data_IF_372859997697
#
_entry.id   IF_372859997697
#
_cell.length_a   1.000
_cell.length_b   1.000
_cell.length_c   1.000
_cell.angle_alpha   90.00
_cell.angle_beta   90.00
_cell.angle_gamma   90.00
#
_symmetry.space_group_name_H-M   'P 1'
#
loop_
_entity.id
_entity.type
_entity.pdbx_description
1 polymer ?
#
# COMPACT_ATOMS: atom_id res chain seq x y z
N UNK A 1 3.44 -12.65 -7.89
CA UNK A 1 2.63 -12.17 -8.64
C UNK A 1 1.22 -10.96 -7.95
N UNK A 2 2.06 -10.23 -8.14
CA UNK A 2 0.70 -8.91 -7.75
C UNK A 2 0.06 -8.32 -9.50
N UNK A 3 -1.20 -9.57 -9.10
CA UNK A 3 -1.65 -9.37 -10.31
C UNK A 3 -2.46 -9.84 -10.64
N UNK A 4 -3.63 -10.21 -12.09
CA UNK A 4 -4.48 -11.23 -12.85
C UNK A 4 -3.41 -11.60 -13.45
N UNK A 5 -3.72 -13.76 -13.14
CA UNK A 5 -3.38 -14.22 -14.03
C UNK A 5 -3.62 -14.33 -15.38
N UNK A 6 -3.42 -13.82 -16.50
CA UNK A 6 -3.97 -13.57 -18.13
C UNK A 6 -2.37 -13.65 -18.86
N UNK A 7 -1.61 -13.52 -18.42
CA UNK A 7 -0.38 -13.77 -18.98
C UNK A 7 0.91 -14.55 -18.32
N UNK A 8 2.22 -14.76 -18.90
CA UNK A 8 3.10 -14.96 -17.84
C UNK A 8 3.14 -14.00 -16.76
N UNK A 9 3.90 -14.51 -15.62
CA UNK A 9 4.15 -13.44 -14.63
C UNK A 9 5.74 -12.66 -15.21
N UNK A 10 5.88 -12.01 -13.98
CA UNK A 10 6.76 -10.85 -14.33
C UNK A 10 8.31 -11.11 -13.74
N UNK A 11 8.72 -12.99 -13.77
CA UNK A 11 9.64 -13.80 -14.25
C UNK A 11 9.29 -14.26 -15.44
N UNK A 12 8.54 -13.95 -16.14
CA UNK A 12 8.55 -14.50 -17.83
C UNK A 12 7.92 -16.26 -17.07
N UNK A 13 7.19 -16.60 -16.58
CA UNK A 13 6.66 -17.74 -16.29
C UNK A 13 5.40 -18.38 -16.28
N UNK A 14 4.89 -19.12 -17.45
CA UNK A 14 3.50 -18.86 -18.12
C UNK A 14 2.42 -19.51 -16.75
N UNK A 15 1.37 -18.83 -16.71
CA UNK A 15 0.42 -19.01 -16.13
C UNK A 15 -0.59 -19.71 -16.19
N UNK A 16 -0.33 -21.00 -17.43
CA UNK A 16 -0.97 -21.71 -18.16
C UNK A 16 -1.50 -22.83 -17.38
N UNK A 17 -0.93 -23.21 -16.01
CA UNK A 17 -0.79 -24.01 -15.48
C UNK A 17 -1.92 -23.46 -14.11
N UNK A 18 -2.31 -22.66 -14.19
CA UNK A 18 -3.16 -21.74 -13.11
C UNK A 18 -4.50 -22.17 -13.28
N UNK A 19 -5.19 -22.83 -12.46
CA UNK A 19 -7.10 -23.15 -13.00
C UNK A 19 -8.09 -22.84 -11.63
N UNK A 20 -7.56 -21.58 -11.36
CA UNK A 20 -8.30 -20.23 -9.96
C UNK A 20 -7.94 -18.95 -10.75
N UNK A 21 -9.01 -18.17 -10.68
CA UNK A 21 -8.65 -16.48 -10.64
C UNK A 21 -7.30 -16.44 -9.31
N UNK A 22 -6.24 -15.87 -9.74
CA UNK A 22 -5.59 -14.55 -8.68
C UNK A 22 -5.70 -13.06 -8.51
N UNK A 23 -5.07 -12.65 -8.13
CA UNK A 23 -5.12 -11.21 -7.40
C UNK A 23 -6.53 -10.68 -6.51
N UNK A 24 -6.61 -11.28 -5.19
CA UNK A 24 -7.11 -11.37 -3.84
C UNK A 24 -6.80 -11.27 -3.23
N UNK A 25 -7.73 -10.42 -1.79
CA UNK A 25 -7.42 -10.86 -0.82
C UNK A 25 -7.94 -12.25 -0.24
N UNK A 26 -7.21 -12.66 0.84
CA UNK A 26 -7.59 -14.25 2.07
C UNK A 26 -7.44 -13.78 2.77
N UNK A 27 -8.44 -14.13 4.00
CA UNK A 27 -8.51 -13.86 5.26
C UNK A 27 -7.21 -15.66 5.73
N UNK A 28 -6.15 -15.31 6.58
CA UNK A 28 -6.05 -16.44 6.90
C UNK A 28 -5.81 -16.53 8.79
N UNK A 29 -6.47 -16.82 9.47
CA UNK A 29 -6.24 -17.15 10.85
C UNK A 29 -4.56 -17.07 11.38
N UNK A 30 -4.43 -16.62 12.14
CA UNK A 30 -3.26 -16.75 13.05
C UNK A 30 -3.08 -18.02 13.69
N UNK A 31 -3.79 -18.83 14.03
CA UNK A 31 -3.70 -20.25 14.32
C UNK A 31 -4.28 -20.89 13.09
N UNK A 32 -3.72 -22.21 13.01
CA UNK A 32 -4.63 -23.10 12.08
C UNK A 32 -4.46 -23.20 10.52
N UNK A 33 -5.24 -23.56 9.37
CA UNK A 33 -5.01 -23.46 8.10
C UNK A 33 -6.22 -22.56 7.74
N UNK A 34 -6.01 -21.26 6.75
CA UNK A 34 -6.81 -20.86 6.01
C UNK A 34 -7.48 -22.00 4.87
N UNK A 35 -8.90 -21.54 4.98
CA UNK A 35 -10.08 -21.69 3.87
C UNK A 35 -9.51 -21.97 2.44
N UNK A 36 -8.58 -21.03 1.99
CA UNK A 36 -7.65 -20.28 0.93
C UNK A 36 -9.02 -19.84 0.28
N UNK A 37 -10.02 -19.37 1.04
CA UNK A 37 -11.53 -18.71 -0.20
C UNK A 37 -10.83 -17.10 -0.52
N UNK A 38 -10.99 -16.64 -1.70
CA UNK A 38 -11.07 -15.17 -1.90
C UNK A 38 -12.10 -14.47 -1.72
N UNK A 39 -11.50 -12.93 -1.31
CA UNK A 39 -12.61 -12.16 -0.87
C UNK A 39 -12.99 -11.35 -2.63
N UNK A 40 -13.42 -12.14 -3.14
CA UNK A 40 -13.73 -11.79 -4.56
C UNK A 40 -14.41 -10.03 -4.83
N UNK A 41 -15.18 -9.98 -3.80
CA UNK A 41 -16.23 -8.55 -3.92
C UNK A 41 -14.89 -7.09 -3.57
N UNK A 42 -13.90 -7.93 -2.97
CA UNK A 42 -12.85 -6.83 -2.53
C UNK A 42 -12.21 -6.48 -3.35
N UNK A 43 -12.20 -6.83 -5.23
CA UNK A 43 -11.58 -6.66 -6.15
C UNK A 43 -10.38 -7.52 -6.45
N UNK A 44 -10.33 -7.75 -8.29
CA UNK A 44 -9.37 -8.45 -8.73
C UNK A 44 -8.09 -7.60 -9.45
N UNK A 45 -7.42 -7.11 -8.17
CA UNK A 45 -6.03 -6.53 -9.00
C UNK A 45 -4.50 -6.65 -7.95
N UNK A 46 -3.56 -5.65 -8.34
CA UNK A 46 -2.27 -5.54 -7.31
C UNK A 46 -2.39 -5.40 -6.06
N UNK A 47 -3.68 -6.13 -5.40
CA UNK A 47 -3.41 -5.58 -4.02
C UNK A 47 -2.13 -5.63 -3.18
N UNK A 48 -1.49 -4.96 -2.58
CA UNK A 48 -0.28 -4.41 -1.87
C UNK A 48 -0.19 -4.72 -0.55
N UNK A 49 -1.44 -3.97 0.49
CA UNK A 49 -1.95 -3.85 2.02
C UNK A 49 -2.97 -4.00 1.96
N UNK A 50 -3.71 -4.13 3.09
CA UNK A 50 -4.64 -4.20 3.54
C UNK A 50 -4.92 -3.75 5.14
N UNK A 51 -5.33 -2.29 5.38
CA UNK A 51 -5.86 -1.72 6.69
C UNK A 51 -6.94 -1.82 6.88
N UNK A 52 -7.45 -2.36 8.39
CA UNK A 52 -8.61 -2.60 8.52
C UNK A 52 -8.91 -1.54 9.96
N UNK A 53 -9.82 -1.04 9.44
CA UNK A 53 -10.40 0.38 10.47
C UNK A 53 -11.77 -1.13 11.47
N UNK A 54 -11.62 -1.06 12.94
CA UNK A 54 -12.59 -1.55 13.74
C UNK A 54 -13.35 -1.19 14.09
N UNK A 55 -13.79 0.22 13.75
CA UNK A 55 -15.00 1.05 13.91
C UNK A 55 -15.99 0.32 13.04
N UNK A 56 -15.40 0.87 11.96
CA UNK A 56 -16.56 0.98 10.72
C UNK A 56 -16.84 -0.27 10.23
N UNK A 57 -15.93 -1.37 10.47
CA UNK A 57 -15.21 -2.71 9.59
C UNK A 57 -15.06 -2.92 8.27
N UNK A 58 -14.66 -1.82 7.80
CA UNK A 58 -14.06 -1.34 6.59
C UNK A 58 -12.23 -1.98 6.13
N UNK A 59 -11.93 -2.40 5.13
CA UNK A 59 -10.82 -2.88 4.62
C UNK A 59 -10.64 -1.81 3.61
N UNK A 60 -9.02 -1.03 3.95
CA UNK A 60 -8.82 -0.36 3.09
C UNK A 60 -7.44 -0.78 2.38
N UNK A 61 -7.17 -0.81 1.15
CA UNK A 61 -7.06 -1.33 0.18
C UNK A 61 -5.68 -0.39 -0.75
N UNK A 62 -4.32 -0.72 -1.11
CA UNK A 62 -3.56 -0.29 -1.85
C UNK A 62 -3.58 -0.70 -2.98
N UNK A 63 -3.41 -0.08 -4.45
CA UNK A 63 -2.50 -0.94 -5.63
C UNK A 63 -1.46 -0.46 -5.77
N UNK A 64 -0.36 -1.57 -5.97
CA UNK A 64 0.70 -1.12 -6.07
C UNK A 64 0.78 -1.95 -7.54
N UNK A 65 0.47 -0.76 -8.57
CA UNK A 65 0.54 -0.74 -10.23
C UNK A 65 2.02 0.26 -10.72
N UNK A 66 3.22 -0.88 -11.16
CA UNK A 66 4.26 -0.04 -11.66
C UNK A 66 3.88 0.74 -12.90
N UNK A 67 3.66 0.39 -13.69
CA UNK A 67 3.12 0.95 -15.14
C UNK A 67 2.18 1.60 -15.04
N UNK A 68 1.29 1.88 -14.44
CA UNK A 68 0.00 2.90 -14.81
C UNK A 68 -0.23 3.16 -13.40
N UNK A 69 -1.53 4.21 -13.69
CA UNK A 69 -1.80 4.78 -12.07
C UNK A 69 -2.44 3.86 -11.21
N UNK A 70 -2.15 3.66 -9.89
CA UNK A 70 -2.73 2.92 -8.53
C UNK A 70 -4.29 4.06 -8.14
N UNK A 71 -4.81 2.88 -7.13
CA UNK A 71 -5.76 3.42 -6.67
C UNK A 71 -6.05 2.94 -4.90
N UNK A 72 -6.48 3.99 -4.33
CA UNK A 72 -7.11 3.56 -2.90
C UNK A 72 -7.91 3.21 -2.71
N UNK A 73 -8.24 1.86 -2.00
CA UNK A 73 -9.97 1.42 -2.21
C UNK A 73 -10.20 1.15 -0.51
N UNK A 74 -11.29 0.98 -0.50
CA UNK A 74 -12.20 0.32 0.48
C UNK A 74 -13.29 -0.52 0.32
N UNK A 75 -12.92 -1.89 1.15
CA UNK A 75 -13.67 -2.76 0.70
C UNK A 75 -14.72 -2.96 2.00
N UNK A 76 -16.04 -2.30 1.59
CA UNK A 76 -16.73 -2.53 2.67
C UNK A 76 -17.81 -3.94 2.73
N UNK A 77 -17.55 -4.82 4.06
CA UNK A 77 -18.23 -6.29 3.93
C UNK A 77 -19.63 -5.91 4.67
N UNK A 78 -20.14 -7.08 4.34
CA UNK A 78 -21.68 -7.21 4.26
C UNK A 78 -22.25 -6.90 5.85
N UNK A 79 -20.75 -7.69 6.10
CA UNK A 79 -20.77 -8.32 7.85
C UNK A 79 -19.39 -7.41 8.29
N UNK A 80 -19.81 -6.31 9.70
CA UNK A 80 -18.26 -6.16 10.04
C UNK A 80 -17.59 -7.20 10.52
N UNK A 81 -16.30 -7.69 10.34
CA UNK A 81 -15.37 -8.67 10.64
C UNK A 81 -15.40 -8.76 12.56
N UNK A 82 -15.17 -7.72 12.80
CA UNK A 82 -15.47 -7.75 14.45
C UNK A 82 -16.72 -7.81 15.07
N UNK A 83 -17.74 -8.25 14.45
CA UNK A 83 -19.25 -8.88 15.15
C UNK A 83 -18.66 -10.25 14.22
N UNK A 84 -18.79 -10.46 12.84
CA UNK A 84 -19.32 -11.52 12.12
C UNK A 84 -17.39 -12.49 12.77
N UNK A 85 -16.50 -12.06 13.25
CA UNK A 85 -15.69 -12.86 13.57
C UNK A 85 -14.57 -13.30 12.32
N UNK A 86 -14.70 -12.73 10.72
CA UNK A 86 -14.19 -13.26 9.89
C UNK A 86 -14.64 -12.03 8.86
N UNK A 87 -13.57 -11.98 7.95
CA UNK A 87 -13.67 -11.35 7.12
C UNK A 87 -14.54 -11.83 5.56
N UNK A 88 -15.67 -11.34 5.41
CA UNK A 88 -16.62 -11.76 4.42
C UNK A 88 -16.53 -11.77 2.72
N UNK A 89 -16.80 -11.89 2.00
CA UNK A 89 -16.99 -12.06 0.40
C UNK A 89 -18.60 -11.69 0.01
N UNK A 90 -18.74 -10.66 -0.79
CA UNK A 90 -19.92 -10.28 -1.41
C UNK A 90 -20.79 -8.63 -0.56
N UNK A 91 -19.33 -8.11 -0.27
CA UNK A 91 -19.31 -6.72 -0.03
C UNK A 91 -19.35 -5.53 -0.95
N UNK A 92 -19.03 -4.31 -1.23
CA UNK A 92 -18.84 -3.22 -2.43
C UNK A 92 -17.22 -3.18 -1.79
N UNK A 93 -16.69 -2.60 -3.07
CA UNK A 93 -15.75 -2.57 -3.69
C UNK A 93 -15.77 -0.83 -3.94
N UNK A 94 -14.96 -0.27 -3.03
CA UNK A 94 -15.03 1.47 -3.50
C UNK A 94 -13.99 2.03 -3.48
N UNK A 95 -13.47 2.95 -4.93
CA UNK A 95 -12.19 3.58 -5.00
C UNK A 95 -12.32 4.67 -4.40
N UNK A 96 -11.14 5.44 -3.75
CA UNK A 96 -11.24 6.53 -3.46
C UNK A 96 -11.55 7.67 -4.53
N UNK A 97 -12.21 8.84 -4.21
CA UNK A 97 -12.61 10.19 -5.44
C UNK A 97 -12.10 11.47 -4.29
N UNK A 98 -11.81 12.44 -5.04
CA UNK A 98 -11.96 14.11 -3.86
C UNK A 98 -12.94 14.70 -4.59
N UNK A 99 -13.64 15.37 -3.23
CA UNK A 99 -15.18 15.82 -3.99
C UNK A 99 -14.89 17.15 -4.81
N UNK A 100 -15.43 17.48 -5.74
CA UNK A 100 -15.30 18.54 -6.69
C UNK A 100 -13.92 18.60 -7.40
N UNK A 101 -13.58 17.19 -7.60
CA UNK A 101 -11.99 17.50 -8.48
C UNK A 101 -12.01 15.97 -8.79
N UNK A 102 -13.12 15.63 -9.99
CA UNK A 102 -12.78 14.59 -10.39
C UNK A 102 -11.79 14.07 -11.12
N UNK A 103 -11.01 12.70 -11.25
CA UNK A 103 -10.08 11.97 -11.97
C UNK A 103 -8.64 13.38 -11.39
N UNK A 104 -8.47 13.97 -10.28
CA UNK A 104 -7.42 14.67 -9.66
C UNK A 104 -6.54 13.55 -9.77
N UNK A 105 -5.08 13.76 -10.27
CA UNK A 105 -3.42 13.51 -10.26
C UNK A 105 -3.06 13.75 -8.86
N UNK A 106 -2.99 12.94 -7.88
CA UNK A 106 -2.53 13.15 -6.91
C UNK A 106 -1.07 12.58 -6.43
N UNK A 107 -0.53 11.93 -7.82
CA UNK A 107 0.64 11.05 -7.80
C UNK A 107 1.95 12.52 -8.24
N UNK A 108 1.61 13.67 -8.02
CA UNK A 108 2.60 14.91 -8.19
C UNK A 108 1.69 16.37 -8.18
N UNK A 109 2.47 17.20 -7.94
CA UNK A 109 2.02 18.54 -8.26
C UNK A 109 1.30 18.98 -6.65
N UNK A 110 1.58 18.49 -5.73
CA UNK A 110 0.61 18.73 -4.41
C UNK A 110 1.51 19.65 -3.19
N UNK A 111 1.25 20.38 -2.90
CA UNK A 111 1.81 21.45 -1.96
C UNK A 111 1.66 20.59 -0.90
N UNK A 112 2.71 20.81 -0.08
CA UNK A 112 3.13 20.36 1.62
C UNK A 112 1.85 20.55 2.43
N UNK A 113 1.14 19.97 3.20
CA UNK A 113 0.26 19.78 3.54
C UNK A 113 -1.28 19.89 3.13
N UNK A 114 -1.79 19.54 1.88
CA UNK A 114 -2.71 19.56 0.93
C UNK A 114 -3.49 18.58 1.56
N UNK A 115 -4.62 19.18 1.45
CA UNK A 115 -5.63 18.39 2.31
C UNK A 115 -6.85 18.12 1.28
N UNK A 116 -7.52 17.23 0.85
CA UNK A 116 -8.74 16.75 0.48
C UNK A 116 -10.14 16.13 1.22
N UNK A 117 -11.29 16.77 0.94
CA UNK A 117 -12.59 16.53 1.40
C UNK A 117 -12.80 15.22 0.31
N UNK A 118 -12.71 13.64 0.48
CA UNK A 118 -13.13 12.34 -0.20
C UNK A 118 -14.25 11.97 -0.03
N UNK A 119 -14.48 11.68 -1.36
CA UNK A 119 -15.96 11.08 -1.78
C UNK A 119 -15.54 9.73 -2.17
N UNK A 120 -16.33 9.07 -2.61
CA UNK A 120 -15.95 7.24 -2.90
C UNK A 120 -17.03 6.82 -4.03
N UNK A 121 -16.44 6.21 -5.00
CA UNK A 121 -17.18 5.67 -6.37
C UNK A 121 -16.74 4.21 -6.42
N UNK A 122 -18.19 3.60 -6.30
CA UNK A 122 -18.62 2.35 -6.21
C UNK A 122 -17.69 1.52 -7.40
N UNK A 123 -17.68 0.32 -7.57
CA UNK A 123 -17.02 -0.40 -8.79
C UNK A 123 -17.90 -1.24 -8.74
N UNK A 124 -18.06 -1.66 -10.36
CA UNK A 124 -19.46 -2.76 -10.39
C UNK A 124 -19.31 -3.96 -10.58
N UNK A 125 -18.05 -4.04 -11.37
CA UNK A 125 -17.32 -5.28 -11.75
C UNK A 125 -16.07 -5.22 -10.68
N UNK A 126 -15.72 -6.06 -9.79
CA UNK A 126 -14.81 -6.20 -8.60
C UNK A 126 -14.14 -7.48 -9.22
N UNK A 127 -14.73 -8.47 -10.07
CA UNK A 127 -14.02 -9.65 -10.21
C UNK A 127 -14.46 -9.92 -11.84
N UNK A 128 -13.82 -9.25 -12.62
CA UNK A 128 -13.66 -9.35 -13.70
C UNK A 128 -13.29 -10.49 -14.20
N UNK A 129 -13.98 -11.19 -15.58
CA UNK A 129 -13.50 -12.19 -16.67
C UNK A 129 -13.01 -11.70 -17.66
N UNK A 130 -11.58 -12.22 -17.72
CA UNK A 130 -10.71 -11.31 -18.93
C UNK A 130 -11.24 -12.56 -20.46
N UNK A 131 -11.21 -11.80 -21.54
CA UNK A 131 -11.30 -12.90 -22.41
C UNK A 131 -10.04 -13.45 -22.60
N UNK A 132 -9.36 -14.86 -23.62
CA UNK A 132 -8.37 -15.17 -24.08
C UNK A 132 -7.53 -13.95 -25.01
N UNK A 133 -6.35 -14.19 -24.32
CA UNK A 133 -5.36 -13.12 -25.45
C UNK A 133 -5.70 -11.46 -24.68
N UNK A 134 -6.57 -11.19 -23.33
CA UNK A 134 -6.00 -10.17 -22.58
C UNK A 134 -4.34 -10.46 -21.99
N UNK A 135 -4.24 -8.92 -22.25
CA UNK A 135 -2.67 -8.66 -21.40
C UNK A 135 -2.54 -8.61 -20.02
N UNK A 136 -1.12 -9.30 -19.27
CA UNK A 136 -1.40 -8.29 -17.94
C UNK A 136 -2.00 -7.12 -17.70
N UNK A 137 -1.27 -5.88 -18.54
CA UNK A 137 -1.23 -4.59 -18.58
C UNK A 137 -2.73 -4.22 -18.46
N UNK A 138 -3.86 -4.85 -20.04
CA UNK A 138 -5.02 -4.44 -19.93
C UNK A 138 -5.70 -5.40 -18.86
N UNK A 139 -5.68 -6.25 -17.92
CA UNK A 139 -6.00 -7.05 -17.00
C UNK A 139 -5.93 -6.28 -15.59
N UNK A 140 -4.37 -5.97 -15.38
CA UNK A 140 -4.27 -4.97 -14.06
C UNK A 140 -4.73 -3.47 -13.52
N UNK A 141 -5.53 -3.02 -15.29
CA UNK A 141 -6.21 -1.88 -14.62
C UNK A 141 -7.79 -1.85 -15.02
N UNK A 142 -7.69 -3.16 -15.25
CA UNK A 142 -9.58 -3.36 -15.34
C UNK A 142 -10.52 -2.71 -14.29
N UNK A 143 -10.24 -3.16 -13.01
CA UNK A 143 -11.08 -2.55 -11.41
C UNK A 143 -10.76 -0.93 -11.40
N UNK A 144 -9.13 -0.58 -11.32
CA UNK A 144 -9.03 0.66 -11.48
C UNK A 144 -9.43 1.61 -12.55
N UNK A 145 -10.12 0.98 -13.75
CA UNK A 145 -10.47 2.18 -14.88
C UNK A 145 -11.93 2.33 -14.65
N UNK A 146 -12.92 1.27 -14.18
CA UNK A 146 -14.18 1.46 -13.24
C UNK A 146 -14.19 3.27 -12.41
N UNK A 147 -12.94 2.76 -11.28
CA UNK A 147 -13.13 3.68 -10.65
C UNK A 147 -12.84 5.25 -11.47
N UNK A 148 -11.37 5.15 -12.19
CA UNK A 148 -10.95 6.24 -13.02
C UNK A 148 -12.37 6.80 -13.43
N UNK A 149 -13.17 5.88 -14.46
CA UNK A 149 -14.52 6.60 -15.49
C UNK A 149 -15.43 7.37 -14.04
N UNK A 150 -15.40 6.94 -13.08
CA UNK A 150 -16.45 7.51 -12.07
C UNK A 150 -15.60 8.64 -11.38
N UNK A 151 -14.63 9.13 -11.99
CA UNK A 151 -13.81 10.37 -11.32
C UNK A 151 -13.02 10.23 -9.97
N UNK A 152 -12.48 8.95 -9.97
CA UNK A 152 -11.71 8.20 -8.47
C UNK A 152 -10.32 9.32 -9.01
N UNK A 153 -9.68 9.29 -7.80
CA UNK A 153 -8.30 9.66 -7.96
C UNK A 153 -7.00 9.00 -8.91
N UNK A 154 -6.19 9.47 -8.95
CA UNK A 154 -4.86 8.77 -9.12
C UNK A 154 -3.89 8.99 -8.21
N UNK A 155 -2.97 7.61 -8.07
CA UNK A 155 -1.85 7.59 -7.48
C UNK A 155 -0.92 6.95 -7.96
N UNK A 156 0.53 7.07 -7.25
CA UNK A 156 2.13 6.18 -7.92
C UNK A 156 1.60 5.38 -7.08
N UNK A 157 1.98 3.97 -7.15
CA UNK A 157 2.99 2.40 -6.53
C UNK A 157 1.93 2.89 -5.28
N UNK A 158 0.75 2.85 -4.99
CA UNK A 158 0.34 2.50 -3.56
C UNK A 158 0.54 1.58 -3.06
N UNK A 159 2.00 1.27 -1.85
CA UNK A 159 2.35 -0.01 -1.12
C UNK A 159 1.63 -0.18 0.16
N UNK A 160 2.62 -0.25 1.22
CA UNK A 160 2.20 -0.01 2.47
C UNK A 160 1.06 0.62 3.09
N UNK A 161 0.32 0.22 4.21
CA UNK A 161 -0.73 1.03 4.64
C UNK A 161 -1.22 0.39 5.85
N UNK A 162 -0.91 1.56 6.82
CA UNK A 162 -1.46 0.61 8.52
C UNK A 162 -2.99 1.79 9.20
N UNK A 163 -3.41 1.32 9.76
CA UNK A 163 -4.16 1.93 10.60
C UNK A 163 -3.76 2.34 12.39
N UNK A 164 -4.50 3.61 12.59
CA UNK A 164 -3.88 3.97 14.06
C UNK A 164 -4.97 4.91 14.33
N UNK A 165 -6.31 4.57 15.08
CA UNK A 165 -7.26 5.61 15.70
C UNK A 165 -8.03 6.53 15.15
N UNK A 166 -8.45 5.69 13.89
CA UNK A 166 -9.46 6.40 12.72
C UNK A 166 -8.96 7.05 11.72
N UNK A 167 -7.31 7.05 11.27
CA UNK A 167 -6.60 7.35 10.65
C UNK A 167 -6.07 6.31 10.17
N UNK A 168 -5.89 6.32 8.82
CA UNK A 168 -5.25 5.43 7.88
C UNK A 168 -3.92 5.50 6.89
N UNK A 169 -2.70 5.62 7.55
CA UNK A 169 -2.00 5.93 6.57
C UNK A 169 -1.24 5.16 5.89
N UNK A 170 -0.68 5.38 4.66
CA UNK A 170 -0.22 4.83 3.33
C UNK A 170 1.08 5.30 2.43
N UNK A 171 1.58 4.77 1.88
CA UNK A 171 2.35 5.39 1.03
C UNK A 171 1.99 5.29 -0.20
N UNK A 172 2.85 6.02 -0.94
CA UNK A 172 2.94 6.23 -2.59
C UNK A 172 4.68 6.31 -3.08
N UNK A 173 5.02 5.01 -3.53
CA UNK A 173 6.09 4.69 -3.38
C UNK A 173 7.07 5.94 -4.26
N UNK A 174 6.25 5.89 -5.43
CA UNK A 174 7.19 6.74 -6.75
C UNK A 174 5.98 8.56 -6.82
N UNK A 175 5.55 8.85 -5.59
CA UNK A 175 4.87 9.75 -5.42
C UNK A 175 5.10 11.08 -5.02
N UNK A 176 4.95 12.17 -5.74
CA UNK A 176 5.79 13.30 -5.73
C UNK A 176 6.27 14.00 -6.89
N UNK A 177 7.32 14.59 -7.25
CA UNK A 177 7.92 15.73 -8.33
C UNK A 177 9.55 14.77 -8.14
N UNK A 178 10.10 15.05 -9.42
CA UNK A 178 11.54 14.68 -9.23
C UNK A 178 12.43 15.58 -9.10
N UNK A 179 13.22 15.44 -7.82
CA UNK A 179 13.96 15.96 -7.38
C UNK A 179 15.10 17.01 -7.85
N UNK A 180 15.29 18.10 -7.71
CA UNK A 180 16.73 18.57 -8.65
C UNK A 180 17.64 17.92 -8.55
N UNK A 181 18.30 16.85 -9.50
CA UNK A 181 19.52 16.16 -8.84
C UNK A 181 19.41 14.69 -8.73
N UNK A 182 18.14 14.28 -8.99
CA UNK A 182 17.26 12.73 -8.78
C UNK A 182 17.17 12.58 -10.20
N UNK A 183 17.57 11.51 -10.22
CA UNK A 183 16.55 10.50 -12.01
C UNK A 183 15.19 10.28 -11.10
N UNK A 184 13.83 10.48 -12.62
CA UNK A 184 13.11 9.71 -12.10
C UNK A 184 12.76 8.05 -12.11
N UNK A 185 12.70 7.50 -11.35
CA UNK A 185 12.18 5.81 -10.93
C UNK A 185 11.77 5.47 -12.16
N UNK A 186 11.78 4.25 -13.12
CA UNK A 186 10.77 3.74 -13.94
C UNK A 186 9.55 3.60 -13.58
N UNK A 187 8.64 3.27 -14.32
CA UNK A 187 6.86 3.57 -14.10
C UNK A 187 6.07 4.31 -14.25
N UNK A 188 4.81 4.27 -13.41
CA UNK A 188 4.40 4.98 -13.46
C UNK A 188 4.17 6.54 -11.99
N UNK A 189 4.74 7.95 -12.18
CA UNK A 189 5.01 8.51 -10.86
C UNK A 189 6.64 8.74 -11.18
N UNK A 190 7.09 9.59 -10.61
CA UNK A 190 8.54 10.47 -11.22
C UNK A 190 9.08 10.65 -9.52
N UNK A 191 8.32 11.19 -8.48
CA UNK A 191 9.21 11.37 -6.96
C UNK A 191 9.82 10.39 -6.52
N UNK A 192 10.27 10.58 -5.32
CA UNK A 192 10.34 9.43 -4.38
C UNK A 192 9.73 9.14 -3.17
N UNK A 193 9.09 9.21 -3.40
CA UNK A 193 7.65 9.04 -2.25
C UNK A 193 6.49 10.13 -1.69
N UNK A 194 5.39 9.43 -1.08
CA UNK A 194 4.82 10.34 -0.24
C UNK A 194 4.08 9.26 0.86
N UNK A 195 4.03 10.31 1.81
CA UNK A 195 3.26 9.32 2.92
C UNK A 195 2.06 10.24 2.78
N UNK A 196 0.63 10.00 3.29
CA UNK A 196 -0.72 10.27 3.09
C UNK A 196 -1.30 9.66 4.24
N UNK A 197 -2.38 10.61 4.66
CA UNK A 197 -3.11 10.24 5.71
C UNK A 197 -4.61 10.58 5.67
N UNK A 198 -5.46 9.22 5.91
CA UNK A 198 -7.06 9.40 5.33
C UNK A 198 -7.65 9.21 6.91
N UNK A 199 -8.18 10.31 7.22
CA UNK A 199 -8.88 10.27 8.50
C UNK A 199 -10.40 9.58 8.44
N UNK A 200 -10.85 8.21 8.31
CA UNK A 200 -11.50 7.50 8.53
C UNK A 200 -13.02 7.87 9.09
N UNK A 201 -13.08 8.85 10.62
CA UNK A 201 -14.24 9.78 10.59
C UNK A 201 -14.65 10.97 9.99
N UNK A 202 -13.54 11.64 9.64
CA UNK A 202 -13.91 13.19 8.98
C UNK A 202 -13.96 13.29 7.10
N UNK A 203 -13.91 11.70 6.55
CA UNK A 203 -13.50 11.61 5.43
C UNK A 203 -12.41 12.63 4.81
N UNK A 204 -11.23 12.64 5.42
CA UNK A 204 -10.22 14.13 5.02
C UNK A 204 -9.47 13.10 4.48
N UNK A 205 -8.38 13.21 3.51
CA UNK A 205 -7.41 12.57 3.31
C UNK A 205 -5.86 13.58 3.17
N UNK A 206 -5.04 13.77 3.57
CA UNK A 206 -4.06 14.81 3.92
C UNK A 206 -2.37 14.11 3.31
N UNK A 207 -1.96 15.05 2.56
CA UNK A 207 -0.54 15.01 2.41
C UNK A 207 0.34 15.26 3.70
N UNK A 208 1.05 13.98 4.22
CA UNK A 208 1.63 14.46 5.36
C UNK A 208 3.34 14.71 5.55
N UNK A 209 3.56 13.81 4.35
CA UNK A 209 5.42 13.76 3.70
C UNK A 209 5.42 13.74 2.18
N UNK A 210 6.09 14.85 1.80
CA UNK A 210 6.46 14.10 0.11
C UNK A 210 8.32 14.40 0.85
N UNK A 211 8.66 13.51 0.06
CA UNK A 211 10.13 13.48 -0.57
C UNK A 211 11.00 14.43 -1.12
N UNK A 212 11.85 15.36 -0.64
CA UNK A 212 12.35 16.14 -1.13
C UNK A 212 13.50 16.04 -2.19
N UNK A 213 13.78 14.26 -1.99
CA UNK A 213 14.60 13.93 -2.56
C UNK A 213 15.35 12.55 -2.31
N UNK A 214 15.48 11.69 -2.98
CA UNK A 214 16.35 10.27 -2.95
C UNK A 214 17.36 9.93 -1.37
N UNK A 215 17.90 11.38 -1.32
CA UNK A 215 18.47 11.11 0.12
C UNK A 215 17.71 11.37 1.54
N UNK A 216 16.97 11.87 1.09
CA UNK A 216 15.52 12.09 2.46
C UNK A 216 14.74 10.77 2.53
N UNK A 217 13.93 10.27 1.81
CA UNK A 217 13.32 9.56 1.67
C UNK A 217 13.21 8.73 0.31
N UNK A 218 13.63 7.41 0.03
CA UNK A 218 13.30 6.97 -1.23
C UNK A 218 12.79 5.82 -1.54
N UNK A 219 11.29 5.80 -2.06
CA UNK A 219 10.79 4.67 -2.70
C UNK A 219 10.04 3.81 -1.25
N UNK A 220 9.34 4.73 -0.49
CA UNK A 220 9.17 4.34 0.71
C UNK A 220 7.55 3.03 0.47
N UNK A 221 8.01 1.97 0.67
CA UNK A 221 6.95 0.41 0.06
C UNK A 221 6.30 0.16 1.93
N UNK A 222 6.40 -0.10 2.97
CA UNK A 222 5.94 -0.80 3.80
C UNK A 222 6.08 0.84 5.20
N UNK A 223 4.67 0.04 5.99
CA UNK A 223 4.39 1.37 6.58
C UNK A 223 3.53 0.85 8.13
N UNK A 224 4.24 1.12 9.00
CA UNK A 224 3.59 0.73 10.17
C UNK A 224 3.71 2.57 11.35
N UNK A 225 3.43 1.95 12.25
CA UNK A 225 2.87 3.02 13.59
C UNK A 225 3.62 2.38 15.24
N UNK A 226 4.14 3.39 15.57
CA UNK A 226 4.58 3.42 16.83
C UNK A 226 3.33 3.58 18.06
N UNK A 227 3.43 3.21 19.42
CA UNK A 227 2.93 3.24 20.54
C UNK A 227 2.35 4.85 20.69
N UNK A 228 3.36 5.86 20.25
CA UNK A 228 3.20 7.43 20.07
C UNK A 228 2.72 8.20 18.74
N UNK A 229 2.69 7.08 17.58
CA UNK A 229 2.23 7.59 16.17
C UNK A 229 2.95 8.12 15.65
N UNK A 230 4.44 7.58 15.79
CA UNK A 230 6.19 7.99 14.95
C UNK A 230 5.54 6.48 13.96
N UNK A 231 5.13 7.20 12.43
CA UNK A 231 5.43 6.00 11.70
C UNK A 231 6.71 5.88 11.36
N UNK A 232 7.02 4.43 11.20
CA UNK A 232 8.54 3.56 10.60
C UNK A 232 8.11 3.08 9.22
N UNK A 233 8.80 3.98 8.23
CA UNK A 233 8.98 3.60 6.67
C UNK A 233 9.97 2.46 6.26
N UNK A 234 9.60 1.90 5.59
CA UNK A 234 11.01 0.77 5.12
C UNK A 234 10.81 1.34 3.78
N UNK A 235 12.03 1.37 3.18
CA UNK A 235 12.59 1.75 1.86
C UNK A 235 12.59 0.23 0.54
N UNK A 236 12.26 0.85 -0.31
CA UNK A 236 12.95 0.22 -1.43
C UNK A 236 13.37 1.10 -2.77
N UNK A 237 14.07 1.68 -2.28
CA UNK A 237 15.00 2.57 -3.24
C UNK A 237 16.16 1.33 -3.99
N UNK A 238 16.56 2.19 -4.85
CA UNK A 238 17.75 1.88 -5.93
C UNK A 238 18.77 1.85 -5.16
N UNK A 239 19.16 2.31 -4.08
CA UNK A 239 20.31 2.60 -3.24
C UNK A 239 20.63 2.05 -1.83
N UNK A 240 21.30 2.74 -0.66
CA UNK A 240 20.90 2.35 0.25
C UNK A 240 19.52 1.93 0.86
N UNK A 241 18.85 1.17 1.01
CA UNK A 241 17.45 1.46 2.16
C UNK A 241 17.56 1.20 3.49
N UNK A 242 16.65 2.41 4.19
CA UNK A 242 16.31 2.24 5.15
C UNK A 242 15.17 2.10 6.15
N UNK A 243 15.60 2.31 7.14
CA UNK A 243 14.01 2.39 7.97
C UNK A 243 13.80 3.50 8.05
N UNK A 244 12.69 4.70 8.18
CA UNK A 244 13.28 5.73 8.53
C UNK A 244 11.89 6.16 9.77
N UNK A 245 12.00 7.04 10.50
CA UNK A 245 10.97 7.02 11.63
C UNK A 245 10.61 8.59 10.60
N UNK A 246 9.20 8.44 10.62
CA UNK A 246 8.44 9.87 10.30
C UNK A 246 7.18 10.28 11.66
N UNK A 247 7.83 11.17 12.40
CA UNK A 247 7.24 11.78 13.61
C UNK A 247 6.08 12.73 13.22
N UNK A 248 5.05 12.72 14.34
CA UNK A 248 3.59 13.36 14.17
C UNK A 248 3.80 14.82 13.75
N UNK A 249 4.82 15.62 13.68
CA UNK A 249 4.92 17.12 13.46
C UNK A 249 5.78 17.10 12.08
N UNK A 250 5.63 16.02 11.71
CA UNK A 250 6.90 15.60 10.31
C UNK A 250 7.63 15.77 10.03
N UNK A 251 8.78 15.41 11.20
CA UNK A 251 9.93 14.97 10.66
C UNK A 251 10.41 13.87 10.70
N UNK A 252 11.22 13.42 9.39
CA UNK A 252 11.71 12.61 9.10
C UNK A 252 13.41 12.05 9.78
N UNK A 253 13.64 10.84 9.91
CA UNK A 253 14.99 11.05 10.63
C UNK A 253 15.05 9.21 10.40
N UNK A 254 16.61 8.71 10.26
CA UNK A 254 16.99 7.54 10.66
C UNK A 254 17.10 6.78 10.89
N UNK A 255 16.55 5.31 11.34
CA UNK A 255 15.84 4.85 12.11
C UNK A 255 17.33 3.52 12.05
N UNK A 256 17.78 3.13 11.02
CA UNK A 256 18.07 2.10 11.23
C UNK A 256 18.30 1.91 9.59
N UNK A 257 20.19 1.62 8.68
CA UNK A 257 20.17 1.63 7.37
C UNK A 257 20.22 0.18 7.33
N UNK A 258 20.12 -0.45 5.87
CA UNK A 258 20.19 -1.83 5.92
C UNK A 258 21.65 -2.33 5.57
N UNK A 259 22.27 -3.56 5.79
CA UNK A 259 23.40 -3.80 5.38
C UNK A 259 23.50 -4.43 4.41
N UNK A 260 23.79 -3.75 2.81
CA UNK A 260 24.01 -4.85 1.76
C UNK A 260 24.11 -6.40 1.75
N UNK A 261 23.41 -7.22 1.14
CA UNK A 261 23.31 -8.52 1.51
C UNK A 261 24.40 -9.05 -0.17
N UNK A 262 25.28 -9.71 0.44
CA UNK A 262 26.36 -9.95 -0.68
C UNK A 262 26.30 -10.88 -2.06
N UNK A 263 25.76 -10.16 -2.99
CA UNK A 263 25.20 -10.91 -4.19
C UNK A 263 23.86 -11.10 -4.47
N UNK A 264 23.12 -10.06 -3.65
CA UNK A 264 21.45 -9.90 -3.88
C UNK A 264 21.59 -8.23 -4.20
N UNK A 265 21.58 -7.47 -4.96
CA UNK A 265 21.72 -6.14 -5.11
C UNK A 265 19.73 -5.51 -4.78
N UNK A 266 18.77 -6.13 -4.88
CA UNK A 266 17.67 -6.21 -4.85
C UNK A 266 16.92 -6.79 -3.47
N UNK A 267 17.85 -6.85 -2.06
CA UNK A 267 17.65 -7.34 -1.21
C UNK A 267 17.30 -5.69 -0.39
N UNK A 268 16.01 -5.60 0.29
CA UNK A 268 15.12 -4.70 0.66
C UNK A 268 13.99 -5.12 1.41
N UNK A 269 13.89 -4.01 2.32
CA UNK A 269 12.69 -4.53 3.93
C UNK A 269 11.33 -4.63 3.65
N UNK A 270 11.21 -5.34 3.71
CA UNK A 270 9.57 -6.02 3.26
C UNK A 270 9.14 -6.22 4.32
N UNK A 271 8.77 -5.12 5.21
CA UNK A 271 7.86 -5.44 6.55
C UNK A 271 8.20 -5.02 7.71
N UNK A 272 7.25 -3.93 8.48
CA UNK A 272 7.65 -4.25 9.60
C UNK A 272 6.22 -4.13 10.87
N UNK A 273 6.54 -4.15 12.07
CA UNK A 273 5.55 -4.42 13.12
C UNK A 273 5.88 -4.21 14.54
N UNK A 274 5.19 -3.83 15.26
CA UNK A 274 5.55 -3.97 16.63
C UNK A 274 4.82 -4.86 17.29
N UNK A 275 4.95 -5.33 18.09
CA UNK A 275 4.78 -6.63 18.64
C UNK A 275 3.53 -5.90 19.81
N UNK A 276 2.63 -6.66 20.37
CA UNK A 276 1.32 -6.54 21.34
C UNK A 276 1.68 -5.79 22.33
N UNK A 277 3.12 -5.93 23.15
CA UNK A 277 3.40 -4.83 24.15
C UNK A 277 4.05 -3.88 23.70
N UNK A 278 4.27 -3.87 21.99
CA UNK A 278 5.38 -2.28 21.61
C UNK A 278 6.56 -1.98 22.23
N UNK A 279 7.64 -3.06 22.69
CA UNK A 279 8.99 -3.16 23.28
C UNK A 279 9.87 -3.91 22.38
N UNK A 280 8.95 -4.80 20.91
CA UNK A 280 10.06 -5.12 20.20
C UNK A 280 9.19 -4.38 18.58
N UNK A 281 9.96 -4.23 17.93
CA UNK A 281 9.54 -3.64 16.46
C UNK A 281 10.40 -4.77 15.51
N UNK A 282 9.55 -5.50 15.06
CA UNK A 282 10.03 -6.72 14.26
C UNK A 282 10.17 -6.34 12.49
N UNK A 283 11.07 -6.61 12.15
CA UNK A 283 11.44 -5.76 10.74
C UNK A 283 12.07 -7.12 9.99
N UNK A 284 11.92 -7.30 8.92
CA UNK A 284 11.67 -7.89 7.60
C UNK A 284 12.72 -7.65 6.73
N UNK A 285 13.39 -8.31 6.04
CA UNK A 285 14.21 -8.08 5.03
C UNK A 285 14.03 -9.52 3.61
N UNK A 286 13.18 -8.86 2.15
CA UNK A 286 13.47 -9.75 1.48
C UNK A 286 14.66 -9.89 0.77
N UNK A 287 15.40 -11.01 0.94
CA UNK A 287 16.38 -11.58 0.14
C UNK A 287 16.73 -13.01 -0.12
N UNK A 288 17.53 -13.49 -0.77
CA UNK A 288 17.69 -14.77 -0.91
C UNK A 288 18.06 -15.45 0.41
N UNK A 289 18.34 -14.99 1.79
CA UNK A 289 18.76 -15.18 2.44
C UNK A 289 17.16 -15.10 3.67
N UNK A 290 16.67 -14.23 3.44
CA UNK A 290 15.26 -14.09 4.14
C UNK A 290 15.58 -13.44 5.64
N UNK A 291 15.89 -12.63 6.09
CA UNK A 291 15.89 -12.38 7.36
C UNK A 291 14.70 -11.51 8.24
N UNK A 292 14.72 -12.02 9.45
CA UNK A 292 13.79 -11.30 10.28
C UNK A 292 14.65 -10.85 11.56
N UNK A 293 14.55 -9.67 11.96
CA UNK A 293 14.96 -8.76 13.11
C UNK A 293 13.76 -9.05 14.72
N UNK A 294 14.57 -8.50 15.59
CA UNK A 294 13.58 -7.98 16.59
C UNK A 294 15.00 -7.42 17.40
N UNK A 295 13.99 -5.85 17.23
CA UNK A 295 14.73 -5.10 17.74
C UNK A 295 14.04 -4.43 18.83
N UNK A 296 14.40 -4.28 19.96
CA UNK A 296 14.43 -4.12 21.71
C UNK A 296 14.54 -2.48 21.40
N UNK A 297 13.51 -1.94 21.69
CA UNK A 297 13.56 -0.03 21.97
C UNK A 297 13.38 0.31 23.64
N UNK A 298 13.70 1.26 23.64
CA UNK A 298 12.64 2.29 24.81
C UNK A 298 11.49 3.02 23.33
N UNK A 299 10.78 2.24 22.98
CA UNK A 299 9.56 2.70 21.58
C UNK A 299 8.84 3.22 22.39
N UNK A 300 8.34 3.93 23.49
CA UNK A 300 7.50 4.89 24.16
C UNK A 300 8.72 6.23 24.43
N UNK A 301 9.54 6.63 24.20
CA UNK A 301 10.95 7.84 24.73
C UNK A 301 11.46 7.99 23.05
N UNK A 302 11.30 9.85 23.59
CA UNK A 302 12.24 10.45 22.35
C UNK A 302 11.28 10.39 21.11
N UNK A 303 11.48 10.38 19.99
CA UNK A 303 10.95 10.42 18.99
C UNK A 303 10.02 8.91 18.56
N UNK A 304 9.70 7.92 19.22
CA UNK A 304 9.09 7.12 18.88
C UNK A 304 7.98 7.03 20.14
#
# INVERSE_FOLDING_TARGET
VNGPDVGPDFTGQPNTSLTQKHGYLFEVPADGVSARVPIRAAGRFAHESAAFDPISGAVYLTEDNFNFASGFYRYLPPVSPWVGGRLRDGGRLQMLAVKGRPGIDLSTGQPPGSAYDVAWVDIDDPDPRFAPGTTNDQAIQAVGNQGRAKGAALFSRLEGSTYRRGVVYFVSTQGGATAAGDTAPDGFGDGRGQVWAYNTVTGRLRLVYESPGSARLDLPDNVTVSPRGTLVLCEDGDGDNFLRGLTVDGRIFDLARMEPVAGDPGAEFAGATFGPDAHTLYVNIQSKLGMTFAIWGPWHRGGF
#
